data_IF_434617384188
#
_entry.id   IF_434617384188
#
_cell.length_a   1.000
_cell.length_b   1.000
_cell.length_c   1.000
_cell.angle_alpha   90.00
_cell.angle_beta   90.00
_cell.angle_gamma   90.00
#
_symmetry.space_group_name_H-M   'P 1'
#
loop_
_entity.id
_entity.type
_entity.pdbx_description
1 polymer ?
#
# COMPACT_ATOMS: atom_id res chain seq x y z
N UNK A 1 10.11 14.18 -2.69
CA UNK A 1 9.28 15.14 -2.49
C UNK A 1 9.52 15.29 -0.77
N UNK A 2 9.62 16.35 0.05
CA UNK A 2 9.51 16.45 1.24
C UNK A 2 8.54 15.81 1.86
N UNK A 3 8.32 14.37 2.68
CA UNK A 3 6.96 14.19 2.83
C UNK A 3 6.68 15.35 4.35
N UNK A 4 6.25 16.25 3.87
CA UNK A 4 5.34 17.17 4.92
C UNK A 4 4.13 16.12 5.75
N UNK A 5 4.27 15.87 7.31
CA UNK A 5 3.75 15.68 7.97
C UNK A 5 1.67 15.94 8.04
N UNK A 6 0.93 14.87 7.92
CA UNK A 6 -0.47 15.19 7.25
C UNK A 6 -0.96 16.47 8.12
N UNK A 7 -0.80 16.86 9.37
CA UNK A 7 -0.95 17.92 10.05
C UNK A 7 -0.65 19.51 9.44
N UNK A 8 0.75 19.53 8.97
CA UNK A 8 0.89 20.38 7.80
C UNK A 8 0.57 20.87 6.36
N UNK A 9 -0.56 19.75 6.07
CA UNK A 9 -1.11 20.05 4.94
C UNK A 9 -1.94 20.53 4.60
N UNK A 10 -2.11 21.52 3.72
CA UNK A 10 -3.44 22.09 3.28
C UNK A 10 -5.19 20.95 3.44
N UNK A 11 -6.02 21.66 3.07
CA UNK A 11 -7.49 20.65 2.78
C UNK A 11 -7.24 20.23 1.65
N UNK A 12 -6.98 21.04 0.96
CA UNK A 12 -6.81 20.44 -0.40
C UNK A 12 -5.63 19.45 -0.57
N UNK A 13 -4.47 20.12 -0.29
CA UNK A 13 -3.29 19.16 -0.63
C UNK A 13 -3.67 17.64 0.32
N UNK A 14 -4.22 17.63 1.59
CA UNK A 14 -5.04 16.34 2.44
C UNK A 14 -5.60 15.60 1.08
N UNK A 15 -6.71 16.32 1.35
CA UNK A 15 -7.85 15.69 0.21
C UNK A 15 -6.76 14.57 -0.73
N UNK A 16 -6.40 15.95 -1.60
CA UNK A 16 -6.12 15.19 -2.90
C UNK A 16 -4.60 13.33 -2.67
N UNK A 17 -3.75 14.26 -1.71
CA UNK A 17 -2.59 12.98 -1.26
C UNK A 17 -3.63 11.54 -0.69
N UNK A 18 -4.78 11.70 0.29
CA UNK A 18 -5.58 10.67 1.10
C UNK A 18 -5.91 10.27 -0.42
N UNK A 19 -5.98 10.24 -1.72
CA UNK A 19 -7.43 9.76 -2.69
C UNK A 19 -6.01 9.36 -3.74
N UNK A 20 -4.40 9.78 -3.61
CA UNK A 20 -3.91 8.87 -4.34
C UNK A 20 -2.69 8.12 -3.78
N UNK A 21 -3.14 8.43 -2.59
CA UNK A 21 -2.44 7.25 -1.00
C UNK A 21 -3.11 5.82 -1.14
N UNK A 22 -4.60 5.98 -1.06
CA UNK A 22 -5.87 5.49 -1.56
C UNK A 22 -5.51 4.52 -2.55
N UNK A 23 -5.71 5.31 -3.62
CA UNK A 23 -5.25 4.60 -4.92
C UNK A 23 -3.71 3.67 -4.67
N UNK A 24 -2.87 4.43 -4.68
CA UNK A 24 -1.85 3.58 -4.67
C UNK A 24 -1.52 2.62 -3.53
N UNK A 25 -2.28 2.38 -2.78
CA UNK A 25 -2.30 1.23 -1.65
C UNK A 25 -3.26 0.21 -2.55
N UNK A 26 -4.34 0.63 -2.34
CA UNK A 26 -5.27 -0.72 -3.60
C UNK A 26 -4.33 -1.04 -4.61
N UNK A 27 -3.38 -0.32 -5.50
CA UNK A 27 -2.79 -1.09 -6.70
C UNK A 27 -1.89 -1.86 -5.94
N UNK A 28 -1.13 -1.57 -5.19
CA UNK A 28 0.21 -2.49 -4.61
C UNK A 28 -0.57 -3.32 -3.88
N UNK A 29 -1.41 -3.49 -3.34
CA UNK A 29 -2.29 -4.96 -2.45
C UNK A 29 -2.52 -5.66 -3.73
N UNK A 30 -3.84 -5.06 -4.48
CA UNK A 30 -3.85 -5.94 -5.78
C UNK A 30 -2.47 -7.07 -6.03
N UNK A 31 -1.52 -6.30 -6.52
CA UNK A 31 -0.31 -6.69 -6.94
C UNK A 31 0.19 -7.75 -5.98
N UNK A 32 0.50 -7.29 -4.97
CA UNK A 32 1.02 -8.18 -3.97
C UNK A 32 0.10 -9.79 -3.78
N UNK A 33 -1.13 -9.67 -3.95
CA UNK A 33 -1.83 -10.67 -3.75
C UNK A 33 -1.83 -11.94 -4.62
N UNK A 34 -1.88 -11.30 -6.25
CA UNK A 34 -1.27 -11.96 -7.39
C UNK A 34 -0.22 -12.24 -7.61
N UNK A 35 0.51 -11.36 -7.14
CA UNK A 35 2.17 -12.25 -7.03
C UNK A 35 2.44 -13.57 -6.03
N UNK A 36 1.66 -13.33 -4.72
CA UNK A 36 1.61 -14.33 -4.20
C UNK A 36 0.20 -15.18 -4.55
N UNK A 37 -0.46 -15.58 -4.79
CA UNK A 37 -1.09 -15.94 -5.59
C UNK A 37 -0.63 -17.09 -7.03
N UNK A 38 0.00 -16.65 -7.76
CA UNK A 38 0.59 -17.18 -8.86
C UNK A 38 1.91 -17.78 -8.41
N UNK A 39 2.87 -17.37 -7.70
CA UNK A 39 3.75 -17.51 -6.81
C UNK A 39 3.36 -18.90 -5.88
N UNK A 40 2.40 -18.80 -4.91
CA UNK A 40 2.12 -20.20 -4.40
C UNK A 40 1.43 -21.26 -5.63
N UNK A 41 0.83 -21.11 -6.95
CA UNK A 41 0.39 -21.90 -7.70
C UNK A 41 1.74 -22.42 -9.13
N UNK A 42 2.77 -21.89 -8.69
CA UNK A 42 3.74 -22.40 -8.99
C UNK A 42 4.54 -23.30 -8.25
N UNK A 43 4.46 -22.43 -7.05
CA UNK A 43 5.21 -23.78 -6.36
C UNK A 43 4.79 -25.07 -6.10
N UNK A 44 3.56 -25.10 -6.01
CA UNK A 44 2.39 -26.11 -6.27
C UNK A 44 2.89 -27.23 -7.55
N UNK A 45 2.86 -26.79 -8.63
CA UNK A 45 2.96 -27.08 -9.60
C UNK A 45 4.01 -27.25 -10.10
N UNK A 46 5.55 -26.68 -10.15
CA UNK A 46 6.78 -26.93 -10.16
C UNK A 46 7.66 -28.00 -9.30
N UNK A 47 6.97 -27.89 -8.05
CA UNK A 47 7.71 -28.46 -6.53
C UNK A 47 8.81 -27.55 -6.38
N UNK A 48 8.76 -26.51 -6.84
CA UNK A 48 10.24 -25.27 -6.42
C UNK A 48 9.91 -24.44 -5.94
N UNK A 49 10.08 -23.78 -4.90
CA UNK A 49 9.74 -22.57 -4.45
C UNK A 49 9.76 -21.09 -5.68
N UNK A 50 8.82 -20.68 -5.60
CA UNK A 50 8.86 -19.50 -6.97
C UNK A 50 9.07 -18.53 -6.19
N UNK A 51 10.20 -17.73 -6.80
CA UNK A 51 10.80 -16.40 -6.43
C UNK A 51 9.56 -15.27 -6.56
N UNK A 52 8.20 -15.81 -7.38
CA UNK A 52 7.22 -14.56 -6.93
C UNK A 52 6.56 -14.10 -5.62
N UNK A 53 7.54 -15.69 -4.63
CA UNK A 53 6.44 -15.89 -3.36
C UNK A 53 7.53 -14.71 -2.55
N UNK A 54 9.28 -15.08 -2.77
CA UNK A 54 9.75 -13.90 -2.37
C UNK A 54 9.49 -12.15 -2.93
N UNK A 55 9.20 -12.01 -3.89
CA UNK A 55 8.76 -10.81 -4.45
C UNK A 55 7.28 -10.44 -3.60
N UNK A 56 6.62 -10.96 -3.82
CA UNK A 56 5.38 -11.16 -2.92
C UNK A 56 5.20 -10.81 -1.65
N UNK A 57 6.13 -10.99 -0.92
CA UNK A 57 6.07 -11.26 0.62
C UNK A 57 7.44 -9.46 0.64
N UNK A 58 8.37 -9.27 -0.16
CA UNK A 58 8.85 -7.86 -0.01
C UNK A 58 7.88 -6.89 0.13
N UNK A 59 7.15 -7.01 -1.48
CA UNK A 59 5.94 -5.77 -1.68
C UNK A 59 5.03 -5.84 -0.51
N UNK A 60 4.74 -6.59 0.36
CA UNK A 60 3.98 -6.80 1.37
C UNK A 60 4.13 -5.51 2.52
N UNK A 61 5.30 -5.85 2.74
CA UNK A 61 5.92 -4.88 3.43
C UNK A 61 6.26 -3.57 3.36
N UNK A 62 5.85 -3.00 2.10
CA UNK A 62 5.58 -1.49 1.41
C UNK A 62 4.13 -1.62 1.38
N UNK A 63 3.91 -2.24 1.35
CA UNK A 63 1.78 -2.51 1.80
C UNK A 63 1.81 -2.11 2.59
N UNK A 64 2.59 -2.36 3.80
CA UNK A 64 1.93 -2.47 4.98
C UNK A 64 2.72 -0.62 5.58
N UNK A 65 3.76 -0.51 5.18
CA UNK A 65 4.07 1.21 5.53
C UNK A 65 3.32 2.33 4.62
N UNK A 66 3.02 1.89 3.18
CA UNK A 66 1.68 2.77 2.76
C UNK A 66 0.10 2.75 3.10
N UNK A 67 0.03 1.46 4.15
CA UNK A 67 -1.93 1.47 4.36
C UNK A 67 -0.92 2.46 5.77
N UNK A 68 -0.28 2.48 6.43
CA UNK A 68 0.13 3.17 7.85
C UNK A 68 -0.21 5.16 6.98
N UNK A 69 0.77 4.97 6.35
CA UNK A 69 0.55 6.33 5.98
C UNK A 69 -1.03 6.75 5.09
N UNK A 70 -1.77 5.92 5.04
CA UNK A 70 -3.10 5.69 4.71
C UNK A 70 -3.88 6.67 5.70
N UNK A 71 -3.66 5.61 6.79
CA UNK A 71 -4.24 5.63 8.11
C UNK A 71 -3.93 7.19 8.66
N UNK A 72 -2.83 7.58 8.52
CA UNK A 72 -2.50 8.78 9.28
C UNK A 72 -3.44 9.59 8.52
N UNK A 73 -3.51 9.83 6.94
CA UNK A 73 -4.12 11.02 6.38
C UNK A 73 -5.28 10.94 6.43
N UNK A 74 -5.98 9.77 6.77
CA UNK A 74 -7.56 9.59 7.15
C UNK A 74 -7.48 10.24 8.14
N UNK A 75 -6.74 9.76 9.36
CA UNK A 75 -7.32 10.08 10.74
C UNK A 75 -6.97 11.77 10.91
N UNK A 76 -6.49 12.40 9.93
CA UNK A 76 -6.01 14.18 9.95
C UNK A 76 -7.06 14.43 9.64
N UNK A 77 -7.36 13.74 8.36
CA UNK A 77 -8.97 13.93 8.28
C UNK A 77 -10.31 13.96 8.91
N UNK A 78 -10.46 13.15 9.67
CA UNK A 78 -11.64 12.67 10.59
C UNK A 78 -11.27 13.89 11.70
N UNK A 79 -10.21 14.28 12.01
CA UNK A 79 -9.59 15.08 13.22
C UNK A 79 -10.31 16.80 12.39
N UNK A 80 -10.15 16.73 11.30
CA UNK A 80 -10.66 18.32 10.27
C UNK A 80 -12.23 18.25 10.10
N UNK A 81 -12.54 17.23 10.53
CA UNK A 81 -14.22 16.77 9.76
C UNK A 81 -14.49 17.21 8.12
N UNK A 82 -13.36 16.65 7.58
CA UNK A 82 -13.33 16.71 6.27
C UNK A 82 -13.74 15.27 5.23
#
# INVERSE_FOLDING_TARGET
>A
MTTRKPTEMSNDELLKNEKTAKIGFTLSLVAVLLMLATGIYLTLTDKKFSTMIAIGTSLSVIAIVNGKNLKALQQEKKIRNL
#
